data_IF_148567766323
#
_entry.id   IF_148567766323
#
_cell.length_a   1.000
_cell.length_b   1.000
_cell.length_c   1.000
_cell.angle_alpha   90.00
_cell.angle_beta   90.00
_cell.angle_gamma   90.00
#
_symmetry.space_group_name_H-M   'P 1'
#
loop_
_entity.id
_entity.type
_entity.pdbx_description
1 polymer ?
#
# COMPACT_ATOMS: atom_id res chain seq x y z
N UNK A 1 -43.28 -41.54 14.23
CA UNK A 1 -43.60 -40.37 13.20
C UNK A 1 -44.43 -39.21 13.04
N UNK A 2 -43.78 -38.44 13.04
CA UNK A 2 -44.50 -37.01 12.63
C UNK A 2 -43.34 -35.74 13.22
N UNK A 3 -42.31 -35.79 12.74
CA UNK A 3 -41.72 -34.72 12.86
C UNK A 3 -42.35 -33.18 12.54
N UNK A 4 -42.08 -32.34 13.62
CA UNK A 4 -43.07 -31.33 12.98
C UNK A 4 -41.49 -29.83 13.05
N UNK A 5 -41.81 -29.98 11.78
CA UNK A 5 -40.80 -28.76 11.04
C UNK A 5 -40.95 -27.53 11.44
N UNK A 6 -39.94 -26.74 12.11
CA UNK A 6 -40.47 -25.62 12.29
C UNK A 6 -39.55 -24.10 11.06
N UNK A 7 -40.39 -23.99 9.98
CA UNK A 7 -39.95 -22.83 9.18
C UNK A 7 -39.80 -21.52 9.68
N UNK A 8 -39.44 -21.11 9.37
CA UNK A 8 -39.20 -19.75 9.00
C UNK A 8 -38.36 -19.03 10.12
N UNK A 9 -37.18 -17.56 10.06
CA UNK A 9 -37.77 -16.64 9.09
C UNK A 9 -36.80 -15.61 8.92
N UNK A 10 -36.04 -15.08 7.13
CA UNK A 10 -35.75 -14.60 7.05
C UNK A 10 -34.20 -13.84 7.38
N UNK A 11 -33.28 -13.64 6.75
CA UNK A 11 -33.17 -12.34 5.43
C UNK A 11 -32.18 -11.10 6.41
N UNK A 12 -31.05 -11.02 5.42
CA UNK A 12 -30.97 -10.94 4.62
C UNK A 12 -28.92 -10.53 4.06
N UNK A 13 -28.24 -11.58 3.31
CA UNK A 13 -27.39 -11.60 2.89
C UNK A 13 -27.40 -10.77 1.80
N UNK A 14 -27.47 -9.18 1.89
CA UNK A 14 -26.94 -8.26 0.48
C UNK A 14 -26.23 -8.79 -0.05
N UNK A 15 -26.26 -8.99 -1.37
CA UNK A 15 -25.38 -8.60 -2.50
C UNK A 15 -24.94 -7.02 -2.92
N UNK A 16 -23.69 -6.89 -1.60
CA UNK A 16 -22.99 -6.03 -2.44
C UNK A 16 -21.90 -6.58 -2.98
N UNK A 17 -22.46 -7.12 -4.26
CA UNK A 17 -21.08 -7.34 -5.60
C UNK A 17 -21.55 -5.95 -6.27
N UNK A 18 -20.50 -4.95 -6.04
CA UNK A 18 -20.54 -3.75 -6.73
C UNK A 18 -19.51 -4.53 -7.51
N UNK A 19 -20.51 -4.32 -9.10
CA UNK A 19 -19.20 -4.70 -10.18
C UNK A 19 -17.88 -3.99 -10.29
N UNK A 20 -17.13 -5.03 -10.09
CA UNK A 20 -15.82 -4.13 -10.60
C UNK A 20 -15.48 -4.16 -12.29
N UNK A 21 -15.84 -3.44 -12.78
CA UNK A 21 -15.53 -2.93 -14.30
C UNK A 21 -13.97 -2.56 -14.29
N UNK A 22 -13.52 -3.79 -14.45
CA UNK A 22 -11.76 -3.24 -14.60
C UNK A 22 -11.56 -2.67 -16.08
N UNK A 23 -12.22 -1.65 -16.87
CA UNK A 23 -11.04 -1.62 -17.90
C UNK A 23 -9.47 -1.53 -17.68
N UNK A 24 -8.46 -2.12 -17.98
CA UNK A 24 -7.67 -2.08 -17.57
C UNK A 24 -6.81 -1.42 -18.62
N UNK A 25 -7.21 -0.12 -18.47
CA UNK A 25 -6.68 1.22 -18.73
C UNK A 25 -4.99 0.90 -18.77
N UNK A 26 -4.21 0.57 -19.15
CA UNK A 26 -2.34 0.78 -18.99
C UNK A 26 -2.20 2.15 -18.78
N UNK A 27 -2.56 3.22 -17.89
CA UNK A 27 -2.20 4.44 -17.79
C UNK A 27 -2.26 4.71 -16.88
N UNK A 28 -1.87 5.38 -15.69
CA UNK A 28 -2.36 6.64 -15.05
C UNK A 28 -2.15 6.32 -13.59
N UNK A 29 -1.93 6.60 -12.36
CA UNK A 29 -2.32 7.02 -10.98
C UNK A 29 -3.68 8.41 -11.38
N UNK A 30 -4.99 7.87 -10.78
CA UNK A 30 -6.13 8.69 -10.91
C UNK A 30 -5.74 9.99 -10.38
N UNK A 31 -5.71 10.79 -11.44
CA UNK A 31 -6.07 12.45 -10.65
C UNK A 31 -6.54 13.01 -9.96
N UNK A 32 -6.59 13.44 -8.94
CA UNK A 32 -7.45 14.08 -8.11
C UNK A 32 -7.64 13.49 -7.01
N UNK A 33 -6.88 12.54 -6.54
CA UNK A 33 -7.81 11.45 -5.39
C UNK A 33 -6.89 12.25 -4.48
N UNK A 34 -8.20 12.30 -3.35
CA UNK A 34 -7.76 12.97 -2.13
C UNK A 34 -8.11 11.39 -0.81
N UNK A 35 -7.26 11.41 0.23
CA UNK A 35 -7.52 10.30 1.15
C UNK A 35 -8.37 11.21 2.27
N UNK A 36 -9.37 10.34 3.22
CA UNK A 36 -9.69 10.76 4.33
C UNK A 36 -9.33 10.57 5.10
N UNK A 37 -9.21 11.19 6.42
CA UNK A 37 -8.73 11.06 7.68
C UNK A 37 -8.06 9.17 7.90
N UNK A 38 -9.04 8.72 8.26
CA UNK A 38 -9.20 7.47 8.39
C UNK A 38 -8.03 6.81 7.41
N UNK A 39 -8.41 6.59 6.03
CA UNK A 39 -7.58 6.00 5.02
C UNK A 39 -6.15 6.94 5.28
N UNK A 40 -5.77 7.97 5.35
CA UNK A 40 -4.50 8.36 5.67
C UNK A 40 -3.69 7.46 6.90
N UNK A 41 -4.70 7.71 7.69
CA UNK A 41 -3.92 6.89 8.92
C UNK A 41 -3.86 4.91 8.79
N UNK A 42 -4.37 4.59 8.01
CA UNK A 42 -4.46 3.30 7.82
C UNK A 42 -3.18 3.38 6.89
N UNK A 43 -3.00 4.17 5.81
CA UNK A 43 -1.98 4.16 4.84
C UNK A 43 -0.47 4.57 5.72
N UNK A 44 -0.72 5.95 6.47
CA UNK A 44 0.69 5.64 7.56
C UNK A 44 0.63 4.84 8.35
N UNK A 45 0.24 3.40 8.97
CA UNK A 45 0.41 3.12 9.29
C UNK A 45 1.10 1.43 8.68
N UNK A 46 0.22 1.21 7.00
CA UNK A 46 1.09 0.28 6.40
C UNK A 46 2.86 0.54 5.68
N UNK A 47 2.51 2.42 5.58
CA UNK A 47 4.01 2.79 5.35
C UNK A 47 4.88 2.58 6.37
N UNK A 48 4.64 2.89 7.94
CA UNK A 48 5.39 2.86 8.54
C UNK A 48 6.23 1.43 8.66
N UNK A 49 5.01 0.25 9.25
CA UNK A 49 5.67 -1.27 8.26
C UNK A 49 6.59 -1.56 7.76
N UNK A 50 6.30 -1.11 6.70
CA UNK A 50 7.03 -1.44 5.24
C UNK A 50 8.64 -0.94 4.97
N UNK A 51 8.72 0.45 6.24
CA UNK A 51 9.72 1.25 6.46
C UNK A 51 10.68 0.33 6.99
N UNK A 52 10.22 0.11 8.42
CA UNK A 52 10.60 -1.19 9.20
C UNK A 52 11.18 -2.13 8.91
N UNK A 53 10.32 -2.84 7.95
CA UNK A 53 10.86 -4.11 7.11
C UNK A 53 11.58 -3.92 6.02
N UNK A 54 11.60 -2.50 5.61
CA UNK A 54 12.77 -2.67 4.79
C UNK A 54 13.98 -2.17 5.29
N UNK A 55 14.38 -1.49 5.90
CA UNK A 55 15.44 -1.30 7.25
C UNK A 55 15.93 -2.82 7.42
N UNK A 56 14.93 -3.23 8.57
CA UNK A 56 15.71 -4.55 8.49
C UNK A 56 16.08 -5.55 7.68
N UNK A 57 15.12 -6.06 6.28
CA UNK A 57 16.22 -6.46 5.37
C UNK A 57 17.58 -5.85 4.76
N UNK A 58 17.70 -4.61 4.65
CA UNK A 58 19.03 -3.92 4.59
C UNK A 58 20.03 -4.02 5.30
N UNK A 59 19.59 -4.15 6.37
CA UNK A 59 20.57 -4.58 8.22
C UNK A 59 20.98 -6.16 7.66
N UNK A 60 19.90 -7.02 7.69
CA UNK A 60 20.04 -8.38 7.42
C UNK A 60 21.53 -8.33 5.81
N UNK A 61 21.19 -7.67 5.00
CA UNK A 61 22.36 -8.13 3.87
C UNK A 61 23.75 -7.62 4.56
N UNK A 62 23.66 -6.56 4.92
CA UNK A 62 24.61 -5.95 6.04
C UNK A 62 25.45 -7.51 7.01
N UNK A 63 24.50 -7.79 7.88
CA UNK A 63 24.67 -8.89 8.53
C UNK A 63 25.77 -10.14 7.51
N UNK A 64 24.89 -10.28 6.67
CA UNK A 64 25.50 -11.42 5.76
C UNK A 64 26.25 -11.19 4.60
N UNK A 65 26.97 -9.87 4.44
CA UNK A 65 28.31 -9.62 3.84
C UNK A 65 28.03 -8.95 2.33
N UNK A 66 25.93 -9.54 1.76
CA UNK A 66 26.03 -8.90 0.74
C UNK A 66 26.19 -7.35 0.64
N UNK A 67 25.95 -6.35 1.93
CA UNK A 67 26.38 -5.11 1.29
C UNK A 67 27.18 -4.54 2.17
N UNK A 68 28.05 -3.75 1.92
CA UNK A 68 29.06 -2.83 2.73
C UNK A 68 28.01 -2.17 3.94
N UNK A 69 28.50 -2.23 4.92
CA UNK A 69 27.83 -1.15 6.24
C UNK A 69 27.56 0.37 5.42
N UNK A 70 28.48 0.79 4.68
CA UNK A 70 28.58 2.11 4.07
C UNK A 70 27.13 2.47 3.09
N UNK A 71 26.91 1.11 1.90
CA UNK A 71 26.09 1.08 1.38
C UNK A 71 24.37 0.97 2.13
N UNK A 72 24.68 -0.08 2.91
CA UNK A 72 23.13 0.01 3.85
C UNK A 72 23.00 0.91 4.40
N UNK A 73 24.02 1.94 4.82
CA UNK A 73 23.59 3.32 5.66
C UNK A 73 22.89 4.07 4.67
N UNK A 74 23.32 3.88 3.16
CA UNK A 74 23.24 5.13 2.15
C UNK A 74 21.31 4.44 1.73
N UNK A 75 21.06 2.79 1.76
CA UNK A 75 20.27 2.50 1.07
C UNK A 75 19.08 3.04 2.20
N UNK A 76 19.63 2.44 3.57
CA UNK A 76 18.12 3.50 5.14
C UNK A 76 17.95 4.74 4.89
N UNK A 77 18.86 5.78 4.47
CA UNK A 77 18.09 6.98 4.24
C UNK A 77 17.84 7.54 3.46
N UNK A 78 17.73 6.72 1.81
CA UNK A 78 17.08 6.80 0.99
C UNK A 78 15.31 6.14 1.00
N UNK A 79 15.50 4.73 2.12
CA UNK A 79 13.87 4.58 1.84
C UNK A 79 13.50 5.52 2.92
N UNK A 80 14.02 6.17 4.49
CA UNK A 80 13.61 7.04 5.46
C UNK A 80 12.96 8.16 4.68
N UNK A 81 13.82 8.88 3.26
CA UNK A 81 13.55 10.05 2.77
C UNK A 81 12.42 9.96 1.91
N UNK A 82 12.13 8.48 1.21
CA UNK A 82 11.10 8.10 0.66
C UNK A 82 9.44 8.01 1.46
N UNK A 83 10.06 7.24 2.46
CA UNK A 83 8.66 7.37 3.67
C UNK A 83 8.46 8.98 3.84
N UNK A 84 9.25 9.98 3.96
CA UNK A 84 8.91 11.41 4.47
C UNK A 84 8.60 11.84 3.28
N UNK A 85 9.11 11.49 1.91
CA UNK A 85 8.37 12.11 0.98
C UNK A 85 6.61 11.86 0.84
N UNK A 86 6.41 10.50 1.03
CA UNK A 86 4.95 10.11 1.26
C UNK A 86 4.16 10.58 2.08
N UNK A 87 4.56 11.25 3.72
CA UNK A 87 4.04 11.62 4.54
C UNK A 87 3.60 13.15 4.28
N UNK A 88 4.76 13.70 4.02
CA UNK A 88 4.46 15.52 2.99
C UNK A 88 3.55 15.35 2.02
N UNK A 89 3.28 13.91 1.19
CA UNK A 89 2.20 14.28 0.48
C UNK A 89 0.92 13.63 0.90
N UNK A 90 0.65 13.41 1.96
CA UNK A 90 -0.91 12.77 2.65
C UNK A 90 -0.85 11.42 2.03
N UNK A 91 0.82 10.63 1.72
CA UNK A 91 0.65 8.92 1.27
C UNK A 91 -0.19 8.84 0.22
N UNK A 92 -0.17 9.98 -0.60
CA UNK A 92 -0.59 9.77 -2.20
C UNK A 92 0.98 9.79 -3.42
N UNK A 93 0.92 8.65 -3.42
CA UNK A 93 2.67 8.53 -4.42
C UNK A 93 2.54 9.94 -5.89
N UNK A 94 3.77 10.41 -6.44
CA UNK A 94 4.45 10.74 -7.21
C UNK A 94 4.80 10.01 -8.12
N UNK A 95 4.67 9.10 -8.32
CA UNK A 95 4.80 8.55 -9.26
C UNK A 95 5.47 8.15 -11.02
N UNK A 96 4.40 9.31 -11.03
CA UNK A 96 4.17 9.71 -12.56
C UNK A 96 4.78 10.56 -13.41
N UNK A 97 5.93 10.92 -12.25
CA UNK A 97 6.18 12.16 -13.24
C UNK A 97 8.04 11.95 -14.24
N UNK A 98 7.51 10.79 -14.76
CA UNK A 98 8.54 10.40 -16.07
C UNK A 98 9.25 12.02 -16.59
N UNK A 99 10.14 11.76 -15.94
CA UNK A 99 11.85 12.63 -16.82
C UNK A 99 11.91 12.51 -18.16
N UNK A 100 10.70 12.85 -19.45
CA UNK A 100 11.11 12.65 -20.57
C UNK A 100 12.66 12.78 -20.50
N UNK A 101 13.92 11.50 -21.06
CA UNK A 101 14.82 11.36 -21.46
C UNK A 101 15.17 11.98 -22.45
N UNK A 102 15.63 13.00 -23.04
CA UNK A 102 15.91 13.84 -24.33
C UNK A 102 17.51 13.18 -24.76
N UNK A 103 16.56 11.94 -25.28
CA UNK A 103 18.02 11.20 -26.40
C UNK A 103 18.89 12.22 -27.11
#
# INVERSE_FOLDING_TARGET
MKRKLVVGVLSAIMLFSVGFSSEVGAHGMNEDVELTAEQMDEMATLQEKALEKKVEIINKYVEFGVFTEEKGKKMISFVEKKYNELKENNFIPKWDKHKKHDH
#
